data_IF_459765482502
#
_entry.id   IF_459765482502
#
_cell.length_a   1.000
_cell.length_b   1.000
_cell.length_c   1.000
_cell.angle_alpha   90.00
_cell.angle_beta   90.00
_cell.angle_gamma   90.00
#
_symmetry.space_group_name_H-M   'P 1'
#
loop_
_entity.id
_entity.type
_entity.pdbx_description
1 polymer ?
#
# COMPACT_ATOMS: atom_id res chain seq x y z
N UNK A 1 -58.16 37.95 -37.88
CA UNK A 1 -58.00 36.40 -37.04
C UNK A 1 -56.60 36.43 -37.38
N UNK A 2 -55.72 36.46 -36.26
CA UNK A 2 -54.44 36.60 -36.03
C UNK A 2 -54.15 34.51 -36.74
N UNK A 3 -52.73 34.65 -37.62
CA UNK A 3 -53.07 33.29 -37.61
C UNK A 3 -51.47 32.85 -37.39
N UNK A 4 -51.14 33.41 -36.50
CA UNK A 4 -49.65 33.07 -35.76
C UNK A 4 -50.01 31.93 -35.41
N UNK A 5 -48.46 31.12 -35.88
CA UNK A 5 -48.58 29.64 -35.96
C UNK A 5 -48.04 29.61 -34.13
N UNK A 6 -48.86 28.58 -33.36
CA UNK A 6 -48.62 28.77 -32.50
C UNK A 6 -47.61 28.03 -31.85
N UNK A 7 -46.07 28.65 -31.49
CA UNK A 7 -45.09 27.87 -30.89
C UNK A 7 -44.73 26.71 -30.01
N UNK A 8 -46.43 25.65 -30.30
CA UNK A 8 -46.79 24.82 -29.31
C UNK A 8 -45.17 23.48 -29.30
N UNK A 9 -44.38 23.80 -30.66
CA UNK A 9 -43.87 22.43 -31.06
C UNK A 9 -42.66 22.70 -30.02
N UNK A 10 -41.30 23.80 -29.35
CA UNK A 10 -40.16 24.10 -28.94
C UNK A 10 -40.35 23.45 -27.27
N UNK A 11 -41.49 23.68 -26.87
CA UNK A 11 -41.80 23.46 -25.15
C UNK A 11 -42.31 22.03 -25.41
N UNK A 12 -43.10 21.48 -26.26
CA UNK A 12 -43.69 20.09 -26.66
C UNK A 12 -42.61 19.03 -26.60
N UNK A 13 -41.44 19.50 -27.51
CA UNK A 13 -40.29 18.88 -28.03
C UNK A 13 -39.63 18.43 -26.30
N UNK A 14 -39.33 20.05 -25.55
CA UNK A 14 -38.98 19.95 -24.41
C UNK A 14 -39.06 18.93 -23.37
N UNK A 15 -40.40 18.90 -23.57
CA UNK A 15 -41.06 18.03 -22.27
C UNK A 15 -40.99 16.82 -22.80
N UNK A 16 -41.24 16.37 -24.07
CA UNK A 16 -41.08 14.77 -24.07
C UNK A 16 -39.42 14.26 -24.20
N UNK A 17 -38.40 15.33 -24.43
CA UNK A 17 -37.32 14.79 -24.35
C UNK A 17 -36.37 15.08 -23.07
N UNK A 18 -37.58 15.45 -21.75
CA UNK A 18 -37.38 15.71 -20.41
C UNK A 18 -38.13 14.14 -19.80
N UNK A 19 -39.09 14.31 -20.35
CA UNK A 19 -40.19 12.93 -19.43
C UNK A 19 -39.18 11.60 -20.06
N UNK A 20 -38.50 11.25 -21.68
CA UNK A 20 -37.16 10.19 -21.62
C UNK A 20 -36.48 10.34 -20.80
N UNK A 21 -35.67 11.29 -20.47
CA UNK A 21 -34.87 11.24 -19.29
C UNK A 21 -35.15 10.71 -18.25
N UNK A 22 -36.31 11.00 -17.71
CA UNK A 22 -36.47 11.33 -16.54
C UNK A 22 -37.06 9.41 -16.23
N UNK A 23 -37.39 8.72 -17.54
CA UNK A 23 -37.87 7.59 -17.38
C UNK A 23 -36.69 6.05 -18.41
N UNK A 24 -35.25 6.85 -18.30
CA UNK A 24 -34.18 5.84 -18.44
C UNK A 24 -34.12 5.16 -17.22
N UNK A 25 -34.44 4.00 -17.55
CA UNK A 25 -33.61 3.61 -16.50
C UNK A 25 -32.23 3.39 -15.67
N UNK A 26 -31.74 4.15 -14.80
CA UNK A 26 -30.38 4.38 -14.62
C UNK A 26 -30.04 3.10 -13.34
N UNK A 27 -30.44 2.29 -13.13
CA UNK A 27 -30.56 0.61 -12.44
C UNK A 27 -28.90 0.93 -13.10
N UNK A 28 -28.70 0.43 -14.46
CA UNK A 28 -27.23 0.16 -15.18
C UNK A 28 -26.28 0.83 -14.89
N UNK A 29 -26.28 2.11 -14.89
CA UNK A 29 -25.34 3.23 -14.65
C UNK A 29 -25.04 3.42 -12.95
N UNK A 30 -25.86 3.09 -12.16
CA UNK A 30 -25.94 2.94 -10.91
C UNK A 30 -24.99 1.62 -10.69
N UNK A 31 -25.43 0.55 -10.94
CA UNK A 31 -24.72 -0.84 -10.73
C UNK A 31 -23.27 -0.87 -11.09
N UNK A 32 -23.17 -0.41 -12.39
CA UNK A 32 -21.72 -0.09 -12.98
C UNK A 32 -20.85 0.75 -12.16
N UNK A 33 -21.36 2.04 -11.61
CA UNK A 33 -20.68 2.69 -10.71
C UNK A 33 -20.42 1.98 -9.51
N UNK A 34 -21.51 1.42 -8.97
CA UNK A 34 -21.18 0.84 -7.30
C UNK A 34 -19.84 -0.50 -8.10
N UNK A 35 -20.28 -1.24 -8.69
CA UNK A 35 -19.44 -2.39 -8.91
C UNK A 35 -17.61 -1.78 -9.32
N UNK A 36 -17.52 -0.71 -9.96
CA UNK A 36 -15.91 -0.07 -10.64
C UNK A 36 -15.57 0.42 -8.95
N UNK A 37 -16.43 0.89 -7.95
CA UNK A 37 -16.12 1.46 -6.55
C UNK A 37 -15.77 0.26 -5.56
N UNK A 38 -16.52 -0.92 -5.87
CA UNK A 38 -16.56 -1.94 -5.11
C UNK A 38 -14.85 -2.64 -5.58
N UNK A 39 -15.05 -2.75 -7.23
CA UNK A 39 -13.12 -3.15 -7.70
C UNK A 39 -12.45 -2.34 -6.93
N UNK A 40 -12.07 -1.06 -7.18
CA UNK A 40 -11.16 -0.36 -6.62
C UNK A 40 -10.78 -0.37 -4.93
N UNK A 41 -11.64 -0.62 -4.11
CA UNK A 41 -11.86 -0.85 -2.99
C UNK A 41 -10.97 -2.36 -2.46
N UNK A 42 -12.23 -3.44 -3.24
CA UNK A 42 -10.83 -4.79 -3.11
C UNK A 42 -9.51 -4.79 -3.69
N UNK A 43 -8.85 -4.15 -4.50
CA UNK A 43 -8.05 -3.63 -4.89
C UNK A 43 -6.93 -2.60 -4.28
N UNK A 44 -7.13 -1.99 -3.68
CA UNK A 44 -6.91 -0.85 -2.66
C UNK A 44 -6.52 -2.05 -1.39
N UNK A 45 -7.34 -2.98 -0.57
CA UNK A 45 -7.52 -3.86 0.07
C UNK A 45 -6.44 -4.98 0.25
N UNK A 46 -6.09 -5.21 -0.99
CA UNK A 46 -5.44 -6.74 -1.57
C UNK A 46 -3.85 -5.98 -1.67
N UNK A 47 -3.84 -5.05 -1.85
CA UNK A 47 -2.24 -3.90 -2.53
C UNK A 47 -1.63 -3.60 -0.75
N UNK A 48 -2.88 -3.05 -0.06
CA UNK A 48 -2.52 -2.50 1.63
C UNK A 48 -2.11 -3.54 2.33
N UNK A 49 -3.24 -4.81 2.08
CA UNK A 49 -2.58 -6.31 3.00
C UNK A 49 -1.27 -6.71 2.12
N UNK A 50 -0.74 -6.41 1.03
CA UNK A 50 0.75 -7.08 0.43
C UNK A 50 1.60 -6.04 1.28
N UNK A 51 1.12 -4.53 1.05
CA UNK A 51 2.32 -3.76 1.56
C UNK A 51 2.47 -4.06 2.85
N UNK A 52 1.44 -4.01 3.85
CA UNK A 52 1.42 -4.03 5.33
C UNK A 52 2.07 -5.34 5.38
N UNK A 53 2.05 -6.59 4.92
CA UNK A 53 3.02 -8.02 5.45
C UNK A 53 4.45 -7.42 5.02
N UNK A 54 4.46 -7.27 3.99
CA UNK A 54 6.19 -7.05 3.50
C UNK A 54 7.10 -5.97 4.23
N UNK A 55 6.33 -4.84 4.58
CA UNK A 55 7.00 -3.64 6.00
C UNK A 55 6.69 -4.59 6.88
N UNK A 56 5.84 -5.48 7.42
CA UNK A 56 6.00 -6.00 8.97
C UNK A 56 7.07 -7.18 8.59
N UNK A 57 7.17 -8.02 8.06
CA UNK A 57 8.08 -8.83 7.29
C UNK A 57 9.69 -8.43 7.77
N UNK A 58 9.81 -7.09 6.88
CA UNK A 58 10.86 -6.10 6.86
C UNK A 58 11.43 -5.82 8.35
N UNK A 59 10.64 -5.60 9.24
CA UNK A 59 10.30 -4.78 10.18
C UNK A 59 10.99 -6.54 11.55
N UNK A 60 10.50 -7.29 10.83
CA UNK A 60 10.92 -8.51 12.02
C UNK A 60 11.89 -9.01 12.04
N UNK A 61 12.26 -8.93 10.32
CA UNK A 61 14.21 -9.09 9.87
C UNK A 61 15.00 -8.72 10.57
N UNK A 62 14.97 -7.30 10.57
CA UNK A 62 15.74 -5.83 11.12
C UNK A 62 15.78 -6.50 12.58
N UNK A 63 14.57 -6.12 13.37
CA UNK A 63 14.59 -6.79 14.66
C UNK A 63 15.59 -8.03 14.99
N UNK A 64 15.59 -8.98 14.32
CA UNK A 64 15.98 -10.40 14.44
C UNK A 64 17.38 -10.12 14.52
N UNK A 65 18.09 -9.70 13.04
CA UNK A 65 19.31 -9.42 12.98
C UNK A 65 20.08 -8.45 14.23
N UNK A 66 19.61 -7.44 14.70
CA UNK A 66 19.84 -6.68 15.75
C UNK A 66 20.24 -7.45 16.99
N UNK A 67 19.21 -8.39 17.39
CA UNK A 67 19.35 -8.91 18.46
C UNK A 67 20.39 -10.39 18.42
N UNK A 68 20.31 -10.63 17.74
CA UNK A 68 21.48 -11.44 17.05
C UNK A 68 22.55 -10.98 17.09
N UNK A 69 22.97 -10.00 16.50
CA UNK A 69 24.40 -8.86 16.75
C UNK A 69 24.47 -8.66 18.52
N UNK A 70 23.78 -8.37 19.35
CA UNK A 70 23.48 -8.09 20.33
C UNK A 70 23.74 -9.79 21.52
N UNK A 71 23.59 -10.34 20.96
CA UNK A 71 23.42 -11.69 21.77
C UNK A 71 25.38 -11.99 21.30
N UNK A 72 25.46 -11.83 20.22
CA UNK A 72 27.24 -12.91 19.77
C UNK A 72 28.14 -11.58 20.37
N UNK A 73 27.93 -10.28 20.72
CA UNK A 73 28.50 -9.23 20.94
C UNK A 73 28.45 -9.41 22.43
N UNK A 74 27.72 -10.34 23.28
CA UNK A 74 27.93 -10.80 24.78
C UNK A 74 28.87 -11.88 25.30
N UNK A 75 29.64 -12.53 24.01
CA UNK A 75 30.31 -13.91 23.91
C UNK A 75 31.69 -13.15 23.38
N UNK A 76 32.14 -12.37 22.02
CA UNK A 76 32.83 -11.69 21.47
C UNK A 76 32.65 -10.69 20.75
N UNK A 77 34.16 -9.96 20.65
CA UNK A 77 34.13 -8.38 20.27
C UNK A 77 34.89 -8.41 19.18
N UNK A 78 35.38 -9.68 18.62
CA UNK A 78 35.72 -9.73 17.02
C UNK A 78 34.96 -9.49 15.71
N UNK A 79 34.87 -9.08 15.18
CA UNK A 79 34.08 -8.14 14.31
C UNK A 79 33.92 -9.59 13.14
N UNK A 80 35.06 -9.91 12.66
CA UNK A 80 35.31 -11.05 11.84
C UNK A 80 34.13 -12.22 12.11
N UNK A 81 34.30 -12.75 13.28
CA UNK A 81 32.75 -13.42 13.93
C UNK A 81 31.95 -13.26 14.01
N UNK A 82 31.52 -12.16 14.21
CA UNK A 82 30.27 -11.31 14.50
C UNK A 82 29.74 -11.04 13.09
N UNK A 83 30.10 -10.76 12.09
CA UNK A 83 30.22 -10.42 11.03
C UNK A 83 29.49 -11.90 9.97
N UNK A 84 30.47 -12.79 10.00
CA UNK A 84 30.42 -14.56 9.76
C UNK A 84 29.54 -14.81 9.99
N UNK A 85 28.63 -14.77 11.73
CA UNK A 85 28.05 -15.41 12.00
C UNK A 85 26.68 -15.04 11.80
N UNK A 86 26.40 -13.50 11.34
CA UNK A 86 25.35 -12.77 11.05
C UNK A 86 25.17 -12.72 9.33
N UNK A 87 25.97 -12.96 9.13
CA UNK A 87 26.41 -13.61 7.16
C UNK A 87 25.75 -14.56 6.76
N UNK A 88 25.82 -15.82 7.60
CA UNK A 88 25.60 -17.15 7.52
C UNK A 88 24.12 -17.78 8.14
N UNK A 89 23.57 -16.27 8.45
CA UNK A 89 22.38 -16.54 9.36
C UNK A 89 21.37 -15.83 8.47
N UNK A 90 21.81 -14.19 7.82
CA UNK A 90 21.18 -13.27 7.50
C UNK A 90 21.33 -13.15 5.93
N UNK A 91 22.51 -13.32 5.35
CA UNK A 91 23.09 -13.09 4.26
C UNK A 91 22.27 -13.24 2.93
N UNK A 92 21.20 -14.29 3.47
CA UNK A 92 19.81 -14.61 1.95
C UNK A 92 19.11 -13.22 2.30
N UNK A 93 18.81 -12.19 2.77
CA UNK A 93 18.26 -11.74 3.40
C UNK A 93 18.78 -9.74 2.85
N UNK A 94 20.18 -9.64 3.40
CA UNK A 94 20.38 -8.34 3.31
C UNK A 94 22.12 -8.52 2.78
N UNK A 95 22.31 -7.39 2.31
CA UNK A 95 23.94 -7.08 1.80
C UNK A 95 24.86 -7.11 2.49
N UNK A 96 26.01 -7.52 2.24
CA UNK A 96 27.30 -7.74 3.37
C UNK A 96 27.59 -6.22 3.87
N UNK A 97 27.18 -4.99 2.93
CA UNK A 97 26.99 -3.49 3.38
C UNK A 97 26.24 -3.38 4.24
N UNK A 98 25.07 -4.16 4.40
CA UNK A 98 23.40 -3.51 5.26
C UNK A 98 23.97 -4.56 6.37
N UNK A 99 24.70 -5.21 6.40
CA UNK A 99 24.99 -5.79 7.87
C UNK A 99 25.89 -5.49 8.27
N UNK A 100 27.32 -4.76 8.05
CA UNK A 100 28.31 -4.09 8.63
C UNK A 100 27.63 -3.24 8.76
N UNK A 101 26.72 -2.64 8.60
CA UNK A 101 26.02 -1.16 9.12
C UNK A 101 25.22 -1.66 10.96
N UNK A 102 24.52 -2.97 10.50
CA UNK A 102 23.80 -3.27 11.45
C UNK A 102 24.66 -3.24 12.92
N UNK A 103 25.71 -4.05 12.47
CA UNK A 103 26.79 -4.37 13.30
C UNK A 103 27.42 -3.16 13.67
N UNK A 104 27.95 -1.94 13.35
CA UNK A 104 28.25 -0.74 13.19
C UNK A 104 27.39 0.16 14.43
N UNK A 105 25.89 0.01 14.26
CA UNK A 105 24.92 0.15 14.96
C UNK A 105 24.87 -0.24 16.07
N UNK A 106 24.99 -1.51 16.22
CA UNK A 106 24.35 -2.13 17.59
C UNK A 106 25.69 -2.05 18.88
N UNK A 107 27.22 -1.69 17.66
CA UNK A 107 28.15 -1.53 18.58
C UNK A 107 28.14 0.24 19.61
N UNK A 108 27.30 1.16 18.38
CA UNK A 108 27.18 2.72 18.74
C UNK A 108 26.07 2.56 20.38
N UNK A 109 25.19 1.54 20.03
CA UNK A 109 24.17 1.47 20.87
C UNK A 109 24.61 1.02 22.42
N UNK A 110 25.69 -0.02 22.35
CA UNK A 110 26.05 -0.74 23.48
C UNK A 110 27.03 0.42 23.89
N UNK A 111 27.77 1.19 23.31
CA UNK A 111 28.72 2.08 24.23
C UNK A 111 27.83 3.35 24.68
N UNK A 112 26.55 3.88 24.32
CA UNK A 112 25.85 4.65 25.28
C UNK A 112 25.17 4.05 26.15
N UNK A 113 25.27 2.72 26.34
CA UNK A 113 24.16 2.27 27.71
C UNK A 113 25.40 1.76 28.66
N UNK A 114 26.61 2.30 28.36
CA UNK A 114 27.78 1.55 29.56
C UNK A 114 28.23 2.95 29.86
#
# INVERSE_FOLDING_TARGET
MNNEEVSLNEHFIWAQKRIKELNQDRRTDIMDSEMKMMDARISGREIGEKVGEKRGKEIATRAGVKKLIATIMKFSTDSTIIFDTVKEQYGEYFSDDELKQFIAEAKTDSLREA
#
